data_IF_563706541329
#
_entry.id   IF_563706541329
#
_cell.length_a   1.000
_cell.length_b   1.000
_cell.length_c   1.000
_cell.angle_alpha   90.00
_cell.angle_beta   90.00
_cell.angle_gamma   90.00
#
_symmetry.space_group_name_H-M   'P 1'
#
loop_
_entity.id
_entity.type
_entity.pdbx_description
1 polymer ?
#
# COMPACT_ATOMS: atom_id res chain seq x y z
N UNK A 1 14.45 5.20 -3.34
CA UNK A 1 13.75 4.25 -4.63
C UNK A 1 14.70 5.24 -5.55
N UNK A 2 14.78 5.18 -6.85
CA UNK A 2 15.34 4.88 -8.41
C UNK A 2 14.87 5.78 -8.59
N UNK A 3 15.45 6.75 -9.15
CA UNK A 3 14.75 7.90 -9.80
C UNK A 3 14.41 7.51 -11.43
N UNK A 4 14.97 6.47 -11.58
CA UNK A 4 15.17 5.68 -13.61
C UNK A 4 13.35 5.38 -13.53
N UNK A 5 13.63 4.29 -12.37
CA UNK A 5 12.47 3.46 -12.18
C UNK A 5 10.86 3.98 -11.78
N UNK A 6 10.80 5.12 -10.76
CA UNK A 6 9.99 6.60 -11.06
C UNK A 6 9.47 7.39 -12.23
N UNK A 7 10.59 7.86 -13.29
CA UNK A 7 10.45 8.00 -14.46
C UNK A 7 9.90 7.37 -15.52
N UNK A 8 10.26 6.20 -15.32
CA UNK A 8 9.78 4.59 -16.03
C UNK A 8 8.41 4.35 -16.11
N UNK A 9 7.79 4.27 -14.58
CA UNK A 9 6.59 3.97 -14.23
C UNK A 9 5.73 5.48 -14.84
N UNK A 10 5.89 6.69 -14.17
CA UNK A 10 5.35 7.84 -14.13
C UNK A 10 4.96 7.65 -16.01
N UNK A 11 6.22 7.24 -17.15
CA UNK A 11 6.16 7.63 -18.54
C UNK A 11 4.90 6.60 -19.05
N UNK A 12 5.15 5.31 -17.97
CA UNK A 12 4.14 4.23 -18.75
C UNK A 12 2.93 4.32 -17.96
N UNK A 13 2.31 5.36 -16.90
CA UNK A 13 0.99 5.79 -16.44
C UNK A 13 0.66 6.52 -17.74
N UNK A 14 1.50 7.73 -17.70
CA UNK A 14 0.84 9.12 -18.90
C UNK A 14 0.94 8.40 -20.23
N UNK A 15 1.46 6.99 -21.04
CA UNK A 15 0.97 6.49 -22.24
C UNK A 15 -0.23 5.79 -22.23
N UNK A 16 -0.25 5.07 -21.05
CA UNK A 16 -1.70 4.43 -21.05
C UNK A 16 -3.21 5.70 -20.77
N UNK A 17 -2.65 6.24 -20.74
CA UNK A 17 -3.97 7.39 -19.94
C UNK A 17 -5.28 7.00 -19.33
N UNK A 18 -5.14 6.12 -18.87
CA UNK A 18 -6.24 5.24 -18.14
C UNK A 18 -6.02 5.27 -16.32
N UNK A 19 -4.44 5.57 -16.37
CA UNK A 19 -4.38 5.60 -14.87
C UNK A 19 -4.23 7.16 -14.22
N UNK A 20 -4.73 7.19 -12.79
CA UNK A 20 -5.02 8.03 -12.30
C UNK A 20 -4.49 8.34 -10.76
N UNK A 21 -4.02 7.45 -10.19
CA UNK A 21 -2.89 7.30 -9.28
C UNK A 21 -2.14 6.36 -9.02
N UNK A 22 -0.82 6.45 -8.58
CA UNK A 22 0.10 5.51 -7.99
C UNK A 22 0.81 5.60 -7.00
N UNK A 23 0.70 4.98 -5.84
CA UNK A 23 1.44 4.91 -4.45
C UNK A 23 2.78 3.84 -4.86
N UNK A 24 4.12 4.03 -4.78
CA UNK A 24 4.67 2.64 -4.63
C UNK A 24 4.63 2.89 -2.90
N UNK A 25 4.20 1.53 -2.45
CA UNK A 25 4.56 0.85 -0.55
C UNK A 25 5.43 -0.29 -0.30
N UNK A 26 5.68 -0.90 0.63
CA UNK A 26 6.36 -1.51 1.31
C UNK A 26 8.13 -1.29 0.89
N UNK A 27 8.82 -2.36 0.89
CA UNK A 27 10.05 -1.84 1.48
C UNK A 27 10.80 -1.12 0.55
N UNK A 28 10.67 -0.69 -1.24
CA UNK A 28 10.90 0.28 -1.95
C UNK A 28 10.41 1.72 -1.56
N UNK A 29 9.44 1.82 -0.87
CA UNK A 29 8.79 3.17 -0.30
C UNK A 29 9.94 3.54 0.59
N UNK A 30 10.20 2.72 1.93
CA UNK A 30 11.21 3.03 3.15
C UNK A 30 12.53 2.96 2.56
N UNK A 31 13.01 3.02 1.56
CA UNK A 31 14.68 2.68 0.93
C UNK A 31 14.78 1.15 1.57
N UNK A 32 14.31 0.45 1.94
CA UNK A 32 14.88 -0.79 2.50
C UNK A 32 14.71 -1.94 1.17
N UNK A 33 15.05 -1.71 0.02
CA UNK A 33 14.98 -2.30 -0.86
C UNK A 33 16.39 -3.53 -0.97
N UNK A 34 16.40 -4.52 -1.48
CA UNK A 34 17.71 -5.03 -2.34
C UNK A 34 17.08 -4.80 -3.65
N UNK A 35 17.79 -5.19 -4.39
CA UNK A 35 18.04 -5.70 -5.98
C UNK A 35 17.12 -6.01 -6.60
N UNK A 36 16.54 -7.35 -5.89
CA UNK A 36 15.66 -8.63 -6.33
C UNK A 36 14.78 -7.63 -5.60
N UNK A 37 14.27 -6.79 -4.58
CA UNK A 37 12.88 -6.75 -3.77
C UNK A 37 12.02 -6.72 -4.84
N UNK A 38 10.57 -7.50 -4.65
CA UNK A 38 9.50 -7.32 -5.36
C UNK A 38 9.01 -5.44 -5.01
N UNK A 39 8.00 -4.91 -6.36
CA UNK A 39 7.93 -4.13 -6.04
C UNK A 39 5.87 -3.81 -5.89
N UNK A 40 5.99 -3.00 -4.58
CA UNK A 40 4.84 -3.04 -4.41
C UNK A 40 3.91 -1.97 -5.17
N UNK A 41 2.97 -2.13 -5.67
CA UNK A 41 2.63 -0.90 -5.86
C UNK A 41 1.27 -0.68 -6.42
N UNK A 42 0.41 0.71 -5.84
CA UNK A 42 -0.81 1.00 -5.27
C UNK A 42 -1.08 1.53 -6.65
N UNK A 43 -2.43 1.29 -7.64
CA UNK A 43 -2.63 1.90 -9.02
C UNK A 43 -4.58 1.98 -8.51
N UNK A 44 -4.61 2.96 -9.56
CA UNK A 44 -6.03 3.64 -9.47
C UNK A 44 -6.48 3.95 -10.81
N UNK A 45 -7.22 2.95 -10.95
CA UNK A 45 -7.94 2.96 -12.93
C UNK A 45 -9.03 4.02 -12.77
N UNK A 46 -9.32 4.18 -13.84
CA UNK A 46 -10.17 5.50 -14.65
C UNK A 46 -11.63 4.04 -14.59
N UNK A 47 -11.07 3.15 -15.21
CA UNK A 47 -12.26 2.45 -15.96
C UNK A 47 -12.14 1.08 -14.83
N UNK A 48 -13.02 0.03 -14.84
CA UNK A 48 -13.36 -1.32 -14.14
C UNK A 48 -12.02 -1.92 -14.06
N UNK A 49 -11.41 -2.18 -12.76
CA UNK A 49 -10.49 -3.37 -12.86
C UNK A 49 -11.06 -5.05 -13.23
N UNK A 50 -9.83 -5.17 -14.14
CA UNK A 50 -10.12 -6.51 -14.90
C UNK A 50 -8.87 -7.64 -14.18
N UNK A 51 -9.07 -8.89 -14.68
CA UNK A 51 -8.21 -9.74 -14.56
C UNK A 51 -7.14 -9.61 -15.83
N UNK A 52 -8.02 -9.37 -16.60
CA UNK A 52 -7.02 -8.65 -18.35
C UNK A 52 -6.02 -7.74 -17.81
N UNK A 53 -6.65 -6.63 -17.27
CA UNK A 53 -6.26 -5.19 -17.09
C UNK A 53 -4.77 -5.24 -16.60
N UNK A 54 -5.30 -6.20 -15.15
CA UNK A 54 -4.30 -6.66 -14.10
C UNK A 54 -2.78 -7.21 -14.88
N UNK A 55 -3.12 -8.24 -15.46
CA UNK A 55 -2.04 -8.98 -16.42
C UNK A 55 -1.46 -8.31 -17.26
N UNK A 56 -2.36 -7.44 -17.65
CA UNK A 56 -1.99 -6.57 -18.93
C UNK A 56 -0.40 -5.77 -17.95
N UNK A 57 -1.10 -4.70 -17.01
CA UNK A 57 0.20 -4.13 -16.60
C UNK A 57 0.81 -4.34 -15.55
N UNK A 58 0.65 -5.73 -15.21
CA UNK A 58 2.31 -6.79 -14.52
C UNK A 58 2.64 -6.46 -15.60
N UNK A 59 2.59 -7.10 -16.73
CA UNK A 59 3.93 -7.49 -18.06
C UNK A 59 4.30 -6.47 -18.51
N UNK A 60 3.55 -4.86 -18.96
CA UNK A 60 3.78 -4.11 -19.38
C UNK A 60 4.92 -3.49 -18.59
N UNK A 61 5.22 -3.38 -16.84
CA UNK A 61 5.59 -3.25 -16.12
C UNK A 61 7.05 -4.18 -15.75
N UNK A 62 6.80 -5.60 -15.79
CA UNK A 62 8.18 -6.07 -15.45
C UNK A 62 9.21 -6.15 -16.69
N UNK A 63 8.19 -5.68 -18.15
CA UNK A 63 9.04 -5.68 -19.21
C UNK A 63 10.35 -4.70 -18.57
N UNK A 64 10.00 -3.56 -17.99
CA UNK A 64 11.56 -2.46 -17.93
C UNK A 64 11.89 -2.49 -16.57
N UNK A 65 11.35 -3.12 -15.06
CA UNK A 65 11.80 -3.49 -13.86
C UNK A 65 12.45 -4.61 -13.89
N UNK A 66 12.01 -5.80 -14.26
CA UNK A 66 12.83 -7.12 -14.02
C UNK A 66 12.96 -8.00 -12.50
N UNK A 67 11.94 -6.93 -11.95
CA UNK A 67 11.67 -7.69 -10.42
C UNK A 67 9.90 -8.07 -10.46
N UNK A 68 9.53 -8.91 -9.15
CA UNK A 68 8.32 -9.34 -9.54
C UNK A 68 7.80 -8.08 -8.87
N UNK A 69 6.33 -8.19 -9.72
CA UNK A 69 5.43 -6.96 -9.32
C UNK A 69 3.81 -7.43 -8.34
N UNK A 70 3.91 -7.06 -7.45
CA UNK A 70 2.57 -6.79 -6.35
C UNK A 70 1.63 -5.85 -7.05
N UNK A 71 0.52 -5.93 -7.61
CA UNK A 71 -0.10 -4.74 -8.02
C UNK A 71 -1.70 -4.34 -6.80
N UNK A 72 -1.64 -3.40 -6.85
CA UNK A 72 -2.72 -3.34 -5.50
C UNK A 72 -4.11 -2.46 -6.28
N UNK A 73 -5.54 -2.80 -6.46
CA UNK A 73 -6.65 -1.73 -6.48
C UNK A 73 -6.73 -0.50 -5.87
N UNK A 74 -5.90 0.40 -5.62
CA UNK A 74 -6.39 1.50 -4.89
C UNK A 74 -8.17 1.43 -4.50
N UNK A 75 -8.38 1.09 -5.53
CA UNK A 75 -10.51 1.38 -5.58
C UNK A 75 -10.69 0.40 -4.82
N UNK A 76 -10.29 -0.43 -4.16
CA UNK A 76 -11.09 -1.31 -3.17
C UNK A 76 -10.45 -1.60 -2.07
N UNK A 77 -9.26 -1.53 -1.91
CA UNK A 77 -8.37 -1.24 -0.57
C UNK A 77 -9.59 -0.79 0.33
N UNK A 78 -9.16 -1.40 1.93
CA UNK A 78 -9.29 -0.75 3.09
C UNK A 78 -8.48 -1.05 4.23
N UNK A 79 -9.02 -0.82 5.29
CA UNK A 79 -8.21 -1.30 6.74
C UNK A 79 -7.14 -1.05 6.97
N UNK A 80 -6.15 -2.36 7.60
CA UNK A 80 -4.82 -2.02 7.78
C UNK A 80 -3.71 -1.86 6.48
N UNK A 81 -4.29 -2.32 5.42
CA UNK A 81 -3.43 -1.98 3.92
C UNK A 81 -3.94 -1.03 3.77
N UNK A 82 -4.63 -0.10 4.01
CA UNK A 82 -5.17 1.33 3.21
C UNK A 82 -4.48 2.21 4.02
N UNK A 83 -4.20 1.97 5.66
CA UNK A 83 -3.38 2.13 6.19
C UNK A 83 -1.61 2.34 5.96
N UNK A 84 -1.14 1.29 5.57
CA UNK A 84 0.00 1.21 5.42
C UNK A 84 0.52 2.05 4.33
N UNK A 85 -0.28 2.25 3.08
CA UNK A 85 0.00 2.70 1.67
C UNK A 85 -0.02 4.07 2.09
N UNK A 86 -1.10 4.69 3.04
CA UNK A 86 -1.29 6.08 2.84
C UNK A 86 -0.38 6.82 3.85
N UNK A 87 0.48 5.89 4.75
CA UNK A 87 1.09 6.39 5.73
C UNK A 87 2.45 6.06 5.60
N UNK A 88 2.79 5.31 4.85
CA UNK A 88 4.06 4.71 4.29
C UNK A 88 4.35 5.03 3.15
N UNK A 89 3.78 4.61 2.06
CA UNK A 89 3.60 4.76 0.59
C UNK A 89 4.39 6.02 0.21
N UNK A 90 4.54 5.63 -0.73
CA UNK A 90 4.94 7.03 -1.81
C UNK A 90 4.17 7.27 -3.45
N UNK A 91 3.52 8.54 -3.11
CA UNK A 91 2.77 9.11 -4.43
C UNK A 91 4.04 9.06 -5.43
N UNK A 92 3.64 8.42 -6.41
CA UNK A 92 4.57 8.58 -7.65
C UNK A 92 3.87 9.37 -8.75
N UNK A 93 2.25 9.34 -8.92
CA UNK A 93 1.88 9.70 -10.33
C UNK A 93 0.18 10.28 -9.63
N UNK A 94 -0.15 11.09 -10.17
CA UNK A 94 -1.47 11.64 -9.63
C UNK A 94 -2.18 12.18 -10.88
N UNK A 95 -3.18 11.76 -11.60
CA UNK A 95 -3.98 12.52 -12.47
C UNK A 95 -5.31 13.67 -12.43
N UNK A 96 -5.78 12.74 -10.71
CA UNK A 96 -6.56 13.46 -10.28
C UNK A 96 -6.56 13.88 -9.05
N UNK A 97 -6.49 15.03 -8.45
CA UNK A 97 -6.32 15.52 -6.94
C UNK A 97 -7.47 14.73 -5.99
N UNK A 98 -8.12 14.70 -6.41
CA UNK A 98 -9.45 14.26 -5.66
C UNK A 98 -9.21 12.89 -5.13
N UNK A 99 -8.54 12.16 -5.65
CA UNK A 99 -8.56 10.57 -5.52
C UNK A 99 -7.99 10.12 -4.11
N UNK A 100 -7.01 10.79 -3.64
CA UNK A 100 -5.97 10.46 -2.79
C UNK A 100 -7.08 11.36 -1.63
N UNK A 101 -7.39 12.13 -1.67
CA UNK A 101 -8.63 12.48 -0.69
C UNK A 101 -9.92 11.58 -0.07
N UNK A 102 -10.48 10.71 -1.66
CA UNK A 102 -11.42 9.80 -1.47
C UNK A 102 -10.62 8.88 -0.52
N UNK A 103 -9.39 8.46 -0.49
CA UNK A 103 -8.53 7.16 0.23
C UNK A 103 -8.43 7.62 1.32
N UNK A 104 -8.43 9.11 1.86
CA UNK A 104 -8.02 9.55 3.59
C UNK A 104 -9.18 9.31 3.71
N UNK A 105 -10.55 9.93 2.97
CA UNK A 105 -11.43 9.80 4.05
C UNK A 105 -12.27 8.11 4.53
N UNK A 106 -11.83 7.29 3.57
CA UNK A 106 -11.98 5.78 3.72
C UNK A 106 -11.17 5.70 5.05
N UNK A 107 -9.88 6.25 4.88
CA UNK A 107 -9.01 5.34 5.98
C UNK A 107 -9.98 5.83 7.49
N UNK A 108 -9.88 7.33 7.32
CA UNK A 108 -10.47 7.63 8.62
C UNK A 108 -11.71 7.51 8.93
N UNK A 109 -12.94 6.86 7.97
CA UNK A 109 -14.09 5.99 8.16
C UNK A 109 -13.85 4.92 8.97
N UNK A 110 -12.45 3.85 8.59
CA UNK A 110 -12.25 2.90 8.75
C UNK A 110 -11.81 3.09 10.41
N UNK A 111 -10.83 3.71 10.64
CA UNK A 111 -10.37 4.17 11.73
C UNK A 111 -11.30 4.75 12.67
N UNK A 112 -12.44 5.24 12.61
CA UNK A 112 -13.50 5.73 13.22
C UNK A 112 -14.48 4.25 13.96
N UNK A 113 -14.49 3.40 12.90
CA UNK A 113 -15.58 2.30 12.94
C UNK A 113 -15.23 1.55 13.39
N UNK A 114 -14.26 0.83 12.99
CA UNK A 114 -13.33 -0.24 13.13
C UNK A 114 -12.22 -0.63 14.08
N UNK A 115 -11.12 0.36 14.33
CA UNK A 115 -9.97 0.65 14.52
C UNK A 115 -9.82 0.94 16.26
N UNK A 116 -11.11 1.34 17.14
CA UNK A 116 -11.30 1.74 17.96
C UNK A 116 -11.52 -0.31 18.68
N UNK A 117 -12.15 -0.91 17.92
CA UNK A 117 -12.17 -2.50 18.53
C UNK A 117 -10.94 -2.94 18.36
N UNK A 118 -10.34 -2.83 16.92
CA UNK A 118 -9.03 -3.52 16.89
C UNK A 118 -7.94 -2.87 17.86
N UNK A 119 -7.75 -1.43 18.75
CA UNK A 119 -6.98 -1.66 19.30
C UNK A 119 -7.02 -1.70 20.50
N UNK A 120 -8.45 -2.21 20.96
CA UNK A 120 -8.85 -2.84 21.88
C UNK A 120 -8.44 -4.03 22.17
N UNK A 121 -8.99 -4.90 21.39
CA UNK A 121 -8.40 -6.23 21.31
C UNK A 121 -6.60 -6.36 21.52
N UNK A 122 -5.73 -5.47 20.34
CA UNK A 122 -4.29 -5.40 20.78
C UNK A 122 -4.39 -5.41 22.11
N UNK A 123 -4.70 -4.04 22.97
CA UNK A 123 -4.41 -3.91 24.13
C UNK A 123 -4.75 -5.32 25.31
N UNK A 124 -5.72 -5.71 25.21
CA UNK A 124 -6.41 -6.97 25.47
C UNK A 124 -5.12 -8.17 25.82
N UNK A 125 -4.52 -8.08 24.43
CA UNK A 125 -3.52 -8.89 24.44
C UNK A 125 -1.83 -8.24 25.16
N UNK A 126 -1.63 -7.60 25.23
CA UNK A 126 -0.65 -6.98 25.41
C UNK A 126 -0.72 -6.41 26.81
N UNK A 127 -1.47 -6.58 27.78
CA UNK A 127 -2.06 -6.64 28.70
C UNK A 127 -1.90 -7.84 29.87
N UNK A 128 -2.50 -8.85 28.82
CA UNK A 128 -2.11 -10.64 28.93
C UNK A 128 -0.50 -10.96 29.33
N UNK A 129 0.21 -10.42 27.94
CA UNK A 129 1.72 -10.67 28.38
C UNK A 129 1.92 -10.11 28.95
N UNK A 130 1.95 -8.69 29.42
CA UNK A 130 2.52 -7.69 30.74
C UNK A 130 1.86 -8.83 32.07
N UNK A 131 1.19 -9.26 32.50
CA UNK A 131 0.51 -10.11 33.03
C UNK A 131 1.13 -11.13 33.55
N UNK A 132 2.07 -11.96 32.17
CA UNK A 132 2.05 -13.18 32.42
C UNK A 132 3.80 -12.74 32.73
N UNK A 133 4.31 -11.56 32.10
CA UNK A 133 5.69 -11.57 32.51
C UNK A 133 5.99 -11.26 33.81
N UNK A 134 5.15 -10.12 34.43
CA UNK A 134 4.97 -10.08 36.11
C UNK A 134 5.11 -10.76 36.74
N UNK A 135 3.85 -12.24 36.58
CA UNK A 135 4.59 -13.35 37.30
C UNK A 135 5.00 -14.01 37.66
N UNK A 136 6.11 -14.20 35.98
CA UNK A 136 7.15 -15.12 35.94
C UNK A 136 8.22 -14.10 36.71
N UNK A 137 8.75 -12.54 36.67
CA UNK A 137 9.20 -11.96 37.63
C UNK A 137 8.96 -12.21 39.16
N UNK A 138 7.48 -12.04 39.44
CA UNK A 138 7.41 -12.24 40.82
C UNK A 138 7.60 -13.40 41.47
N UNK A 139 7.77 -14.66 40.85
CA UNK A 139 7.70 -15.98 41.17
C UNK A 139 9.89 -16.48 41.24
N UNK A 140 10.42 -15.43 40.71
CA UNK A 140 11.58 -15.19 41.33
C UNK A 140 11.88 -14.89 42.56
#
# INVERSE_FOLDING_TARGET
MNQELKDNLINWAEKRGDIELMIIFGSRAKGRERPDSDLDLGVWRSSKWSVDFHRECAQQITAFIHVPIDLIDLSKIDGPLLQEILCNGKKIYQQQDHLLGVLYVRLMDWRTDFMPAWENMLDQRRMRFLAKRKRSTISK
#
